data_IF_836383137517
#
_entry.id   IF_836383137517
#
_cell.length_a   1.000
_cell.length_b   1.000
_cell.length_c   1.000
_cell.angle_alpha   90.00
_cell.angle_beta   90.00
_cell.angle_gamma   90.00
#
_symmetry.space_group_name_H-M   'P 1'
#
loop_
_entity.id
_entity.type
_entity.pdbx_description
1 polymer ?
#
# COMPACT_ATOMS: atom_id res chain seq x y z
N UNK A 1 5.01 -2.41 14.44
CA UNK A 1 4.22 -2.77 13.63
C UNK A 1 4.55 -4.15 13.16
N UNK A 2 3.85 -4.99 12.92
CA UNK A 2 3.78 -6.17 12.43
C UNK A 2 3.76 -5.73 11.07
N UNK A 3 4.10 -6.86 9.65
CA UNK A 3 4.02 -6.81 8.28
C UNK A 3 2.81 -7.38 7.80
N UNK A 4 1.65 -8.05 8.60
CA UNK A 4 0.13 -8.01 7.79
C UNK A 4 -0.35 -6.90 8.22
N UNK A 5 -0.30 -5.53 9.39
CA UNK A 5 -0.70 -4.43 10.20
C UNK A 5 0.05 -3.83 8.82
N UNK A 6 1.28 -3.46 8.60
CA UNK A 6 1.17 -2.42 7.17
C UNK A 6 0.59 -2.58 5.67
N UNK A 7 0.73 -4.20 5.45
CA UNK A 7 -0.28 -4.00 4.31
C UNK A 7 -1.46 -4.01 4.48
N UNK A 8 -2.11 -4.00 5.21
CA UNK A 8 -3.69 -4.60 5.63
C UNK A 8 -3.95 -2.43 5.80
N UNK A 9 -2.99 -1.56 6.48
CA UNK A 9 -2.70 0.22 6.00
C UNK A 9 -3.01 0.48 5.46
N UNK A 10 -1.69 0.07 4.07
CA UNK A 10 -1.17 0.12 2.45
C UNK A 10 -2.54 -0.73 1.86
N UNK A 11 -3.31 -1.17 2.12
CA UNK A 11 -4.32 -1.79 1.73
C UNK A 11 -5.49 -0.81 1.50
N UNK A 12 -6.29 -0.13 2.75
CA UNK A 12 -6.85 0.59 2.99
C UNK A 12 -6.56 2.00 2.28
N UNK A 13 -5.39 2.07 2.03
CA UNK A 13 -4.93 3.66 1.53
C UNK A 13 -5.01 3.08 0.05
N UNK A 14 -4.63 2.17 -1.04
CA UNK A 14 -5.32 1.98 -2.13
C UNK A 14 -6.20 2.21 -2.18
N UNK A 15 -7.03 1.20 -1.55
CA UNK A 15 -8.27 1.47 -1.70
C UNK A 15 -9.23 2.29 -1.45
N UNK A 16 -9.10 4.13 -0.81
CA UNK A 16 -9.36 4.97 -0.73
C UNK A 16 -8.50 5.62 -1.81
N UNK A 17 -7.96 5.67 -2.47
CA UNK A 17 -6.59 6.53 -3.68
C UNK A 17 -7.94 6.13 -4.95
N UNK A 18 -7.89 4.76 -5.14
CA UNK A 18 -8.65 4.15 -6.40
C UNK A 18 -10.17 4.90 -5.83
N UNK A 19 -10.87 4.94 -5.26
CA UNK A 19 -12.27 5.31 -4.89
C UNK A 19 -12.32 6.77 -5.43
N UNK A 20 -11.20 7.36 -5.16
CA UNK A 20 -10.96 8.89 -5.36
C UNK A 20 -10.64 9.41 -6.72
N UNK A 21 -10.05 8.40 -7.54
CA UNK A 21 -10.00 8.30 -8.91
C UNK A 21 -11.02 7.69 -9.48
N UNK A 22 -12.13 7.13 -9.15
CA UNK A 22 -13.05 6.59 -9.61
C UNK A 22 -13.98 7.99 -9.67
N UNK A 23 -14.05 8.69 -9.11
CA UNK A 23 -14.88 9.59 -8.15
C UNK A 23 -14.88 10.58 -9.51
N UNK A 24 -13.73 11.13 -9.44
CA UNK A 24 -13.16 12.31 -10.70
C UNK A 24 -13.57 11.43 -11.56
N UNK A 25 -14.05 10.83 -12.38
CA UNK A 25 -14.40 10.47 -13.69
C UNK A 25 -15.91 10.39 -14.26
N UNK A 26 -16.46 10.77 -12.73
CA UNK A 26 -17.77 11.77 -12.98
C UNK A 26 -17.68 12.88 -13.25
N UNK A 27 -18.82 13.48 -14.19
CA UNK A 27 -18.52 14.74 -14.17
C UNK A 27 -19.21 15.47 -12.82
N UNK A 28 -18.35 16.30 -12.25
CA UNK A 28 -18.31 16.96 -10.52
C UNK A 28 -18.83 18.58 -11.29
N UNK A 29 -19.13 19.12 -10.15
CA UNK A 29 -18.85 20.80 -9.86
C UNK A 29 -17.46 20.67 -9.51
N UNK A 30 -16.40 22.04 -9.63
CA UNK A 30 -15.83 22.58 -9.39
C UNK A 30 -14.99 22.15 -8.19
N UNK A 31 -16.03 22.57 -7.42
CA UNK A 31 -15.97 22.16 -5.64
C UNK A 31 -15.82 21.13 -5.22
N UNK A 32 -16.90 20.02 -5.70
CA UNK A 32 -16.83 18.78 -5.52
C UNK A 32 -15.00 18.00 -6.00
N UNK A 33 -14.65 18.41 -7.42
CA UNK A 33 -13.41 18.43 -8.27
C UNK A 33 -12.44 18.82 -6.99
N UNK A 34 -12.24 19.90 -6.49
CA UNK A 34 -11.88 20.72 -5.50
C UNK A 34 -11.34 19.75 -4.40
N UNK A 35 -12.67 19.38 -3.74
CA UNK A 35 -12.64 18.46 -2.51
C UNK A 35 -11.78 17.01 -2.36
N UNK A 36 -12.41 16.59 -3.90
CA UNK A 36 -12.12 15.30 -4.28
C UNK A 36 -10.09 15.12 -4.22
N UNK A 37 -9.38 16.23 -4.85
CA UNK A 37 -7.92 16.92 -5.39
C UNK A 37 -7.14 16.72 -4.24
N UNK A 38 -8.24 17.74 -3.30
CA UNK A 38 -6.95 17.83 -2.09
C UNK A 38 -7.36 16.35 -1.20
N UNK A 39 -8.18 15.03 -1.11
CA UNK A 39 -8.76 14.55 -0.55
C UNK A 39 -7.35 13.68 -1.09
N UNK A 40 -7.46 13.30 -2.36
CA UNK A 40 -5.98 12.22 -3.36
C UNK A 40 -4.62 13.17 -2.95
N UNK A 41 -4.42 14.35 -3.06
CA UNK A 41 -3.08 15.17 -2.40
C UNK A 41 -2.83 14.11 -0.85
N UNK A 42 -3.85 14.28 -0.17
CA UNK A 42 -3.33 13.76 1.46
C UNK A 42 -3.02 12.13 1.24
N UNK A 43 -4.11 11.14 0.13
CA UNK A 43 -3.36 9.74 0.70
C UNK A 43 -2.88 9.75 -0.27
N UNK A 44 -2.05 10.17 -0.97
CA UNK A 44 -0.95 9.91 -1.99
C UNK A 44 0.25 10.25 -0.95
N UNK A 45 0.23 11.40 0.32
CA UNK A 45 1.56 11.43 1.12
C UNK A 45 1.26 10.17 2.37
N UNK A 46 0.08 9.96 2.12
CA UNK A 46 -0.12 8.66 3.09
C UNK A 46 0.31 7.29 2.71
N UNK A 47 0.27 7.02 1.43
CA UNK A 47 0.64 5.82 0.69
C UNK A 47 1.98 6.01 0.24
N UNK A 48 2.95 7.57 0.31
CA UNK A 48 4.35 7.51 0.07
C UNK A 48 4.86 6.83 1.84
N UNK A 49 3.93 7.29 2.84
CA UNK A 49 4.76 6.89 4.11
C UNK A 49 4.39 5.26 4.18
N UNK A 50 3.52 4.71 3.93
CA UNK A 50 3.54 3.43 3.93
C UNK A 50 3.87 2.50 3.46
N UNK A 51 4.72 3.00 2.02
CA UNK A 51 5.64 2.53 1.10
C UNK A 51 7.23 3.09 1.38
N UNK A 52 7.49 3.39 2.49
CA UNK A 52 8.49 3.41 3.46
C UNK A 52 9.42 2.67 3.64
N UNK A 53 10.73 2.78 3.84
CA UNK A 53 12.13 1.87 4.52
C UNK A 53 11.61 0.93 5.56
N UNK A 54 10.15 1.24 6.49
CA UNK A 54 9.73 -0.30 7.08
C UNK A 54 9.10 -1.12 6.58
N UNK A 55 8.48 -0.34 5.39
CA UNK A 55 7.56 -1.78 4.74
C UNK A 55 8.45 -2.87 3.78
N UNK A 56 9.61 -1.97 3.25
CA UNK A 56 10.12 -2.48 2.64
C UNK A 56 11.43 -3.41 3.06
N UNK A 57 11.85 -3.32 3.84
CA UNK A 57 12.83 -4.03 4.84
C UNK A 57 11.98 -5.53 5.33
N UNK A 58 10.68 -5.06 5.85
CA UNK A 58 10.34 -6.35 6.17
C UNK A 58 9.64 -7.31 5.17
N UNK A 59 9.20 -6.61 4.08
CA UNK A 59 9.19 -7.59 2.90
C UNK A 59 10.02 -8.14 2.54
N UNK A 60 11.61 -7.91 2.44
CA UNK A 60 12.92 -8.10 2.07
C UNK A 60 13.12 -9.30 3.07
N UNK A 61 12.96 -8.88 4.47
CA UNK A 61 13.41 -10.10 5.32
C UNK A 61 12.29 -11.39 5.44
N UNK A 62 10.79 -11.00 4.84
CA UNK A 62 9.82 -11.99 4.70
C UNK A 62 10.68 -12.76 3.32
N UNK A 63 10.33 -12.32 2.48
CA UNK A 63 10.84 -13.03 1.13
C UNK A 63 12.34 -13.89 1.46
N UNK A 64 13.34 -13.31 2.00
CA UNK A 64 14.45 -14.07 2.48
C UNK A 64 13.96 -15.14 3.58
N UNK A 65 13.21 -14.87 4.62
CA UNK A 65 13.02 -16.18 5.65
C UNK A 65 12.15 -17.05 4.76
N UNK A 66 11.69 -16.55 3.74
CA UNK A 66 10.42 -17.83 2.71
C UNK A 66 11.75 -18.43 2.37
N UNK A 67 12.61 -17.67 1.13
CA UNK A 67 13.97 -18.60 0.59
C UNK A 67 14.68 -19.69 1.36
N UNK A 68 15.04 -19.42 2.41
CA UNK A 68 16.24 -19.96 3.17
C UNK A 68 14.60 -21.16 3.61
N UNK A 69 13.67 -21.48 3.68
CA UNK A 69 12.87 -22.49 4.15
C UNK A 69 12.67 -23.20 2.98
N UNK A 70 12.53 -22.90 1.74
CA UNK A 70 13.01 -23.50 0.56
C UNK A 70 13.76 -24.18 0.66
N UNK A 71 15.63 -23.58 0.84
CA UNK A 71 16.44 -24.33 0.78
C UNK A 71 16.87 -25.47 1.31
N UNK A 72 16.36 -25.46 2.62
CA UNK A 72 16.37 -25.88 4.45
C UNK A 72 15.78 -27.25 3.68
N UNK A 73 13.93 -27.29 2.69
CA UNK A 73 13.51 -28.48 2.68
C UNK A 73 13.95 -29.18 1.26
N UNK A 74 14.43 -28.66 0.13
CA UNK A 74 15.45 -29.42 -0.90
C UNK A 74 16.51 -30.07 -0.43
N UNK A 75 17.43 -29.86 0.93
CA UNK A 75 18.46 -30.56 1.36
C UNK A 75 17.92 -31.98 2.41
N UNK A 76 16.84 -31.82 2.31
CA UNK A 76 16.52 -33.19 3.34
C UNK A 76 15.48 -34.19 2.61
N UNK A 77 15.60 -34.12 0.77
CA UNK A 77 15.04 -34.67 -0.13
C UNK A 77 16.10 -35.95 -0.58
#
# INVERSE_FOLDING_TARGET
MTLDRLLEELAEDCQVTLDLLNQLRSPLSDNDRATIIAELVATTIHLHSHCDDSLQDRLWQEGDRLSDIDASEDSQS
#
